data_IF_858259401117
#
_entry.id   IF_858259401117
#
_cell.length_a   1.000
_cell.length_b   1.000
_cell.length_c   1.000
_cell.angle_alpha   90.00
_cell.angle_beta   90.00
_cell.angle_gamma   90.00
#
_symmetry.space_group_name_H-M   'P 1'
#
loop_
_entity.id
_entity.type
_entity.pdbx_description
1 polymer ?
#
# COMPACT_ATOMS: atom_id res chain seq x y z
N UNK A 1 -4.65 -7.45 0.74
CA UNK A 1 -3.99 -5.81 0.43
C UNK A 1 -4.37 -5.10 -0.92
N UNK A 2 -4.17 -5.33 -1.53
CA UNK A 2 -4.39 -5.35 -3.12
C UNK A 2 -5.77 -5.45 -2.99
N UNK A 3 -5.84 -6.46 -2.91
CA UNK A 3 -7.74 -7.15 -3.10
C UNK A 3 -8.07 -6.60 -2.24
N UNK A 4 -7.73 -6.19 -1.28
CA UNK A 4 -9.10 -5.36 -0.30
C UNK A 4 -9.06 -3.71 -0.53
N UNK A 5 -8.27 -2.97 -1.10
CA UNK A 5 -8.17 -1.89 -1.75
C UNK A 5 -8.94 -2.06 -3.13
N UNK A 6 -9.00 -2.93 -4.18
CA UNK A 6 -9.55 -3.03 -5.46
C UNK A 6 -10.88 -3.30 -5.07
N UNK A 7 -11.55 -3.07 -4.21
CA UNK A 7 -13.23 -3.10 -3.83
C UNK A 7 -13.64 -1.82 -3.97
N UNK A 8 -12.78 -0.86 -3.75
CA UNK A 8 -12.75 0.48 -3.80
C UNK A 8 -12.98 0.94 -5.34
N UNK A 9 -14.80 1.18 -6.01
CA UNK A 9 -14.65 1.36 -7.96
C UNK A 9 -14.07 2.30 -7.98
N UNK A 10 -13.27 3.24 -7.12
CA UNK A 10 -12.80 5.15 -7.96
C UNK A 10 -11.35 4.91 -7.70
N UNK A 11 -10.45 3.36 -6.83
CA UNK A 11 -9.19 3.03 -6.73
C UNK A 11 -9.46 2.40 -8.06
N UNK A 12 -7.76 2.56 -8.70
CA UNK A 12 -6.95 2.44 -9.62
C UNK A 12 -5.31 1.63 -8.76
N UNK A 13 -6.00 0.14 -8.39
CA UNK A 13 -4.88 -0.54 -7.74
C UNK A 13 -3.77 -0.91 -8.73
N UNK A 14 -2.24 -0.46 -8.88
CA UNK A 14 -1.43 -1.41 -9.64
C UNK A 14 -0.74 -2.32 -8.54
N UNK A 15 0.08 -3.60 -8.91
CA UNK A 15 0.93 -4.39 -8.02
C UNK A 15 1.74 -4.30 -9.13
N UNK A 16 3.24 -3.41 -8.53
CA UNK A 16 4.68 -2.91 -9.45
C UNK A 16 4.92 -4.80 -8.67
N UNK A 17 6.69 -5.16 -9.46
CA UNK A 17 7.97 -5.53 -8.79
C UNK A 17 8.30 -4.71 -8.23
N UNK A 18 8.66 -4.74 -7.03
CA UNK A 18 9.91 -3.92 -6.18
C UNK A 18 11.07 -5.09 -6.19
N UNK A 19 12.18 -4.27 -5.34
CA UNK A 19 13.27 -4.84 -4.73
C UNK A 19 13.16 -6.12 -3.91
N UNK A 20 14.00 -6.76 -3.52
CA UNK A 20 14.19 -8.21 -2.22
C UNK A 20 14.33 -7.63 -1.19
N UNK A 21 12.54 -7.94 -0.91
CA UNK A 21 12.04 -8.00 0.34
C UNK A 21 11.64 -6.81 0.30
N UNK A 22 11.55 -6.19 -0.13
CA UNK A 22 10.73 -3.80 -0.06
C UNK A 22 9.27 -4.53 -0.45
N UNK A 23 8.78 -3.78 0.53
CA UNK A 23 7.34 -3.33 0.53
C UNK A 23 7.09 -2.08 0.18
N UNK A 24 6.83 -1.07 -0.09
CA UNK A 24 6.08 0.15 -0.67
C UNK A 24 4.78 0.36 -1.14
N UNK A 25 4.35 1.41 -0.46
CA UNK A 25 2.98 1.95 -1.53
C UNK A 25 2.74 3.24 -1.88
N UNK A 26 2.43 3.69 -2.49
CA UNK A 26 1.89 4.91 -3.15
C UNK A 26 0.80 5.35 -4.06
N UNK A 27 0.86 6.92 -4.09
CA UNK A 27 -0.64 7.28 -4.29
C UNK A 27 -0.33 8.53 -5.12
N UNK A 28 -1.08 8.73 -6.55
CA UNK A 28 -0.35 9.34 -7.21
C UNK A 28 1.24 9.89 -7.44
N UNK A 29 2.34 9.05 -7.43
CA UNK A 29 3.29 9.26 -7.33
C UNK A 29 3.88 9.40 -5.78
N UNK A 30 3.20 9.79 -4.64
CA UNK A 30 3.35 10.27 -3.34
C UNK A 30 3.56 8.67 -2.47
N UNK A 31 5.16 8.49 -1.55
CA UNK A 31 5.24 7.37 -1.03
C UNK A 31 4.62 7.59 -0.20
N UNK A 32 3.57 6.64 0.77
CA UNK A 32 2.65 6.22 1.31
C UNK A 32 2.95 5.63 2.81
N UNK A 33 3.58 4.29 2.52
CA UNK A 33 4.10 3.29 2.92
C UNK A 33 5.24 2.46 2.50
N UNK A 34 6.91 2.79 3.49
CA UNK A 34 7.55 1.75 2.85
C UNK A 34 7.84 0.83 4.38
N UNK A 35 8.14 -0.43 3.80
CA UNK A 35 8.32 -1.48 4.50
C UNK A 35 9.27 -2.16 4.59
N UNK A 36 10.05 -2.68 5.31
CA UNK A 36 11.29 -3.55 4.76
C UNK A 36 11.70 -4.96 5.46
N UNK A 37 12.28 -6.11 4.64
CA UNK A 37 12.56 -7.48 5.14
C UNK A 37 12.27 -7.94 6.48
N UNK A 38 12.97 -6.58 7.21
CA UNK A 38 13.04 -6.83 9.02
C UNK A 38 11.89 -6.66 9.65
N UNK A 39 10.77 -5.71 9.17
CA UNK A 39 9.61 -5.68 10.17
C UNK A 39 8.63 -5.60 8.86
N UNK A 40 8.42 -6.64 8.48
CA UNK A 40 7.03 -6.57 7.75
C UNK A 40 5.72 -6.12 8.99
N UNK A 41 4.80 -4.88 8.14
CA UNK A 41 3.78 -4.79 8.84
C UNK A 41 3.06 -5.63 8.36
N UNK A 42 1.67 -6.21 9.56
CA UNK A 42 0.24 -6.83 9.09
C UNK A 42 -0.42 -6.18 7.41
N UNK A 43 -1.02 -6.60 6.68
CA UNK A 43 -1.44 -6.37 5.93
C UNK A 43 -2.51 -5.03 6.15
N UNK A 44 -3.40 -5.56 7.07
CA UNK A 44 -4.36 -4.54 7.76
C UNK A 44 -4.06 -3.16 8.37
N UNK A 45 -2.84 -3.03 8.74
CA UNK A 45 -1.88 -1.97 9.48
C UNK A 45 -1.65 -0.89 7.63
N UNK A 46 -1.17 -1.42 6.79
CA UNK A 46 -1.15 -1.25 5.96
C UNK A 46 -2.34 -0.45 4.91
N UNK A 47 -3.05 -1.02 5.16
CA UNK A 47 -4.43 -0.89 4.64
C UNK A 47 -5.34 0.50 5.28
N UNK A 48 -5.16 0.35 6.56
CA UNK A 48 -5.71 1.77 7.36
C UNK A 48 -4.43 2.54 6.88
N UNK A 49 -3.08 2.60 7.01
CA UNK A 49 -2.24 3.78 6.32
C UNK A 49 -3.03 4.45 5.18
N UNK A 50 -3.01 3.40 4.36
CA UNK A 50 -3.29 4.03 3.14
C UNK A 50 -4.79 4.56 2.75
N UNK A 51 -5.81 3.76 3.87
CA UNK A 51 -7.03 5.04 3.45
C UNK A 51 -6.83 6.21 4.25
N UNK A 52 -6.40 5.85 5.19
CA UNK A 52 -5.86 7.58 6.18
C UNK A 52 -5.62 8.73 5.17
N UNK A 53 -4.54 7.69 4.17
CA UNK A 53 -3.67 9.03 3.55
C UNK A 53 -4.55 9.49 1.95
N UNK A 54 -6.25 8.57 1.93
CA UNK A 54 -6.88 9.05 0.70
C UNK A 54 -8.11 9.95 1.15
N UNK A 55 -8.46 9.82 2.56
CA UNK A 55 -9.52 10.69 3.12
C UNK A 55 -8.99 11.89 3.52
N UNK A 56 -7.82 12.85 2.79
CA UNK A 56 -6.70 13.69 3.38
C UNK A 56 -7.00 14.46 2.12
#
# INVERSE_FOLDING_TARGET
>A
MAADLSQDPDLNVETVKGGLGELSVGIDGSKVFEGSRLWYSTPGVVVKKVRAALEK
#
